data_IF_476642196935
#
_entry.id   IF_476642196935
#
_cell.length_a   1.000
_cell.length_b   1.000
_cell.length_c   1.000
_cell.angle_alpha   90.00
_cell.angle_beta   90.00
_cell.angle_gamma   90.00
#
_symmetry.space_group_name_H-M   'P 1'
#
loop_
_entity.id
_entity.type
_entity.pdbx_description
1 polymer ?
#
# COMPACT_ATOMS: atom_id res chain seq x y z
N UNK A 1 1.03 -30.37 -13.82
CA UNK A 1 1.31 -29.14 -13.45
C UNK A 1 0.48 -27.65 -13.53
N UNK A 2 -0.63 -27.97 -13.74
CA UNK A 2 -1.96 -26.91 -13.47
C UNK A 2 -1.86 -26.69 -11.99
N UNK A 3 -1.73 -27.52 -10.93
CA UNK A 3 -2.02 -27.29 -9.78
C UNK A 3 -0.82 -26.68 -9.44
N UNK A 4 0.40 -26.61 -9.63
CA UNK A 4 1.85 -25.86 -9.09
C UNK A 4 1.44 -24.56 -9.51
N UNK A 5 1.02 -24.22 -10.83
CA UNK A 5 0.97 -22.64 -11.26
C UNK A 5 -0.03 -21.99 -10.42
N UNK A 6 -1.43 -22.67 -10.26
CA UNK A 6 -2.07 -21.94 -9.46
C UNK A 6 -1.62 -21.22 -7.91
N UNK A 7 -0.66 -22.75 -7.07
CA UNK A 7 -0.51 -22.26 -6.05
C UNK A 7 0.40 -21.47 -5.86
N UNK A 8 1.54 -21.45 -7.02
CA UNK A 8 2.38 -20.05 -7.01
C UNK A 8 2.26 -18.98 -7.92
N UNK A 9 0.85 -18.89 -8.30
CA UNK A 9 0.38 -17.83 -8.50
C UNK A 9 -0.45 -17.19 -7.13
N UNK A 10 -1.73 -17.94 -6.54
CA UNK A 10 -2.15 -17.54 -4.85
C UNK A 10 -0.81 -17.30 -3.99
N UNK A 11 0.25 -17.80 -3.73
CA UNK A 11 1.55 -17.30 -2.63
C UNK A 11 2.07 -16.00 -3.50
N UNK A 12 2.22 -15.51 -4.11
CA UNK A 12 2.37 -14.44 -5.27
C UNK A 12 1.17 -13.68 -4.86
N UNK A 13 -0.21 -13.82 -5.16
CA UNK A 13 -1.08 -12.97 -4.62
C UNK A 13 -1.48 -12.47 -3.53
N UNK A 14 -0.91 -13.21 -2.56
CA UNK A 14 -0.75 -13.17 -1.14
C UNK A 14 0.18 -12.38 -0.71
N UNK A 15 1.19 -12.76 -0.50
CA UNK A 15 2.74 -12.11 -0.57
C UNK A 15 2.46 -10.62 -0.94
N UNK A 16 2.04 -10.28 -2.05
CA UNK A 16 1.75 -9.12 -2.97
C UNK A 16 0.18 -7.96 -1.87
N UNK A 17 -0.56 -9.39 -1.58
CA UNK A 17 -1.78 -8.42 -0.63
C UNK A 17 -1.35 -8.14 1.02
N UNK A 18 -0.54 -8.94 1.26
CA UNK A 18 0.04 -8.57 2.74
C UNK A 18 1.24 -7.43 2.64
N UNK A 19 2.01 -7.27 1.56
CA UNK A 19 2.76 -5.93 1.47
C UNK A 19 1.84 -4.66 1.18
N UNK A 20 0.68 -4.91 0.58
CA UNK A 20 0.23 -3.41 0.25
C UNK A 20 -0.70 -3.09 1.29
N UNK A 21 -1.36 -4.21 2.23
CA UNK A 21 -1.85 -3.64 3.34
C UNK A 21 -0.88 -2.99 4.55
N UNK A 22 0.20 -3.84 4.39
CA UNK A 22 1.06 -3.18 5.27
C UNK A 22 1.87 -1.59 5.13
N UNK A 23 1.61 -1.69 3.89
CA UNK A 23 1.98 -0.21 3.57
C UNK A 23 1.11 0.58 4.24
N UNK A 24 -0.48 0.61 3.63
CA UNK A 24 -1.70 1.81 4.02
C UNK A 24 -1.72 1.49 5.35
N UNK A 25 -1.85 0.26 6.19
CA UNK A 25 -1.40 0.43 8.03
C UNK A 25 -0.21 1.40 8.27
N UNK A 26 0.19 1.40 7.88
CA UNK A 26 1.96 2.26 8.30
C UNK A 26 1.73 3.81 8.02
N UNK A 27 1.07 4.09 6.54
CA UNK A 27 0.94 5.55 6.56
C UNK A 27 -0.62 5.80 6.98
N UNK A 28 -1.68 4.76 7.53
CA UNK A 28 -2.68 5.31 8.15
C UNK A 28 -1.94 5.71 9.61
N UNK A 29 -1.43 4.97 10.62
CA UNK A 29 -0.63 4.66 11.98
C UNK A 29 0.21 6.40 11.73
N UNK A 30 0.88 6.29 10.59
CA UNK A 30 1.94 7.62 11.01
C UNK A 30 1.10 9.02 10.63
N UNK A 31 0.05 8.83 10.02
CA UNK A 31 -0.92 9.93 9.67
C UNK A 31 -1.48 10.26 11.27
N UNK A 32 -1.92 8.97 11.89
CA UNK A 32 -2.57 9.07 13.14
C UNK A 32 -1.84 9.76 14.03
N UNK A 33 -0.87 9.21 14.29
CA UNK A 33 0.17 9.72 14.99
C UNK A 33 0.59 11.27 15.00
N UNK A 34 0.88 11.58 13.92
CA UNK A 34 1.01 13.12 13.20
C UNK A 34 -0.38 14.20 13.31
N UNK A 35 -1.57 13.25 13.35
CA UNK A 35 -2.81 14.12 13.87
C UNK A 35 -3.45 14.36 15.20
N UNK A 36 -2.74 13.60 16.28
CA UNK A 36 -2.75 13.30 17.18
C UNK A 36 -1.74 14.99 17.99
N UNK A 37 -0.65 15.35 17.51
CA UNK A 37 0.16 16.43 17.46
C UNK A 37 0.19 17.83 16.81
N UNK A 38 -0.02 17.70 15.69
CA UNK A 38 -1.22 19.03 15.06
C UNK A 38 -2.01 18.30 14.05
N UNK A 39 -2.74 19.44 13.02
CA UNK A 39 -3.71 19.33 13.14
C UNK A 39 -3.77 18.80 11.10
N UNK A 40 -4.41 17.87 10.82
CA UNK A 40 -4.29 16.98 9.96
C UNK A 40 -4.21 17.51 8.56
N UNK A 41 -4.19 18.60 8.06
CA UNK A 41 -3.48 19.66 6.92
C UNK A 41 -2.08 19.83 7.52
N UNK A 42 -1.27 19.90 8.61
CA UNK A 42 -0.43 19.86 8.31
C UNK A 42 0.95 18.77 8.95
N UNK A 43 0.08 17.77 9.15
CA UNK A 43 0.47 16.40 9.57
C UNK A 43 0.77 15.65 7.99
N UNK A 44 0.02 16.19 6.67
CA UNK A 44 -0.07 15.57 5.39
C UNK A 44 0.76 16.03 4.93
N UNK A 45 1.62 17.84 5.43
CA UNK A 45 2.38 18.31 4.82
C UNK A 45 3.78 17.67 4.89
N UNK A 46 4.33 16.63 6.33
CA UNK A 46 5.09 16.14 6.74
C UNK A 46 5.87 15.37 5.58
N UNK A 47 7.03 15.45 5.54
CA UNK A 47 7.94 15.15 4.37
C UNK A 47 7.89 13.68 4.36
N UNK A 48 7.56 13.01 5.50
CA UNK A 48 8.36 11.24 5.70
C UNK A 48 6.31 10.79 5.56
N UNK A 49 5.42 11.49 5.60
CA UNK A 49 3.57 11.33 5.50
C UNK A 49 3.43 11.41 3.56
N UNK A 50 4.04 12.30 3.11
CA UNK A 50 4.13 12.68 1.99
C UNK A 50 4.88 11.21 1.19
N UNK A 51 5.82 10.79 1.53
CA UNK A 51 6.35 9.83 0.91
C UNK A 51 5.45 8.52 1.00
N UNK A 52 5.12 7.87 2.64
CA UNK A 52 4.10 7.12 2.65
C UNK A 52 2.93 7.29 1.56
N UNK A 53 2.35 8.25 1.67
CA UNK A 53 1.06 8.50 0.59
C UNK A 53 1.54 8.45 -0.74
N UNK A 54 2.90 8.19 -1.35
CA UNK A 54 2.79 8.57 -2.59
C UNK A 54 3.41 6.95 -3.28
N UNK A 55 3.84 6.19 -1.82
CA UNK A 55 4.06 4.59 -2.02
C UNK A 55 2.62 3.62 -1.99
N UNK A 56 1.41 4.15 -1.37
CA UNK A 56 0.42 3.76 -1.23
C UNK A 56 -0.34 3.90 -2.86
N UNK A 57 -0.29 5.26 -2.76
CA UNK A 57 -0.70 5.76 -4.03
C UNK A 57 -0.08 4.59 -5.33
N UNK A 58 1.14 4.58 -5.35
CA UNK A 58 1.91 4.14 -6.42
C UNK A 58 1.54 2.64 -6.76
N UNK A 59 1.43 1.92 -5.13
CA UNK A 59 0.73 0.67 -5.30
C UNK A 59 -0.35 0.45 -5.53
N UNK A 60 -1.61 1.27 -5.61
CA UNK A 60 -2.90 1.42 -5.88
C UNK A 60 -2.81 1.24 -7.63
N UNK A 61 -2.33 2.32 -8.46
CA UNK A 61 -2.11 2.53 -9.66
C UNK A 61 -1.42 1.27 -10.58
N UNK A 62 -0.43 0.42 -9.69
CA UNK A 62 0.04 -0.68 -10.24
C UNK A 62 -0.68 -1.59 -10.40
N UNK A 63 -1.55 -2.12 -9.32
CA UNK A 63 -2.79 -2.89 -9.11
C UNK A 63 -3.49 -2.60 -10.11
N UNK A 64 -3.92 -1.43 -10.29
CA UNK A 64 -4.91 -1.03 -11.36
C UNK A 64 -4.52 -1.22 -13.07
N UNK A 65 -2.79 -1.01 -13.27
CA UNK A 65 -2.48 -1.52 -14.21
C UNK A 65 -2.33 -2.84 -14.45
N UNK A 66 -1.95 -3.61 -13.66
CA UNK A 66 -1.87 -5.00 -13.72
C UNK A 66 -3.74 -5.36 -14.36
N UNK A 67 -4.32 -4.80 -13.68
CA UNK A 67 -6.06 -5.26 -13.66
C UNK A 67 -6.45 -4.86 -15.64
N UNK A 68 -5.65 -4.22 -15.95
CA UNK A 68 -5.75 -3.97 -17.18
C UNK A 68 -5.17 -4.85 -18.45
N UNK A 69 -4.10 -4.76 -17.98
CA UNK A 69 -3.42 -5.62 -18.86
C UNK A 69 -3.30 -7.07 -18.51
N UNK A 70 -4.21 -7.67 -17.72
CA UNK A 70 -4.46 -9.05 -17.59
C UNK A 70 -6.00 -9.03 -17.76
#
# INVERSE_FOLDING_TARGET
MIIVLASVSVSILTSTMDSYTKDIHRYAFAMFKAARSMPADLAEKLDHIKQLRFNVQLQVLRKRINRRIT
#
